data_IF_376944985272
#
_entry.id   IF_376944985272
#
_cell.length_a   1.000
_cell.length_b   1.000
_cell.length_c   1.000
_cell.angle_alpha   90.00
_cell.angle_beta   90.00
_cell.angle_gamma   90.00
#
_symmetry.space_group_name_H-M   'P 1'
#
loop_
_entity.id
_entity.type
_entity.pdbx_description
1 polymer ?
#
# COMPACT_ATOMS: atom_id res chain seq x y z
N UNK A 1 9.38 8.07 -6.18
CA UNK A 1 8.71 8.88 -5.11
C UNK A 1 7.27 8.87 -6.59
N UNK A 2 6.12 8.01 -5.82
CA UNK A 2 4.80 8.06 -6.91
C UNK A 2 4.43 9.95 -6.65
N UNK A 3 4.37 10.58 -7.06
CA UNK A 3 3.77 12.30 -7.06
C UNK A 3 2.37 11.51 -7.33
N UNK A 4 1.59 11.81 -5.67
CA UNK A 4 0.01 12.18 -5.56
C UNK A 4 -0.51 12.83 -7.05
N UNK A 5 -1.45 11.73 -7.88
CA UNK A 5 -1.54 12.60 -9.40
C UNK A 5 -2.73 12.33 -9.13
N UNK A 6 -4.07 12.94 -8.40
CA UNK A 6 -5.36 12.84 -8.32
C UNK A 6 -5.68 13.43 -9.50
N UNK A 7 -6.70 13.64 -10.06
CA UNK A 7 -7.14 14.14 -11.56
C UNK A 7 -8.15 14.82 -10.93
N UNK A 8 -8.08 16.25 -10.42
CA UNK A 8 -8.91 17.63 -10.01
C UNK A 8 -10.06 17.50 -10.74
N UNK A 9 -10.10 17.20 -11.65
CA UNK A 9 -11.34 17.20 -12.89
C UNK A 9 -12.41 16.07 -12.15
N UNK A 10 -12.13 15.11 -11.60
CA UNK A 10 -12.64 14.11 -11.08
C UNK A 10 -12.89 14.24 -9.70
N UNK A 11 -12.77 15.25 -9.05
CA UNK A 11 -12.57 15.32 -7.55
C UNK A 11 -14.35 15.91 -7.24
N UNK A 12 -14.50 14.89 -6.21
CA UNK A 12 -16.25 15.18 -5.95
C UNK A 12 -16.10 17.24 -5.11
N UNK A 13 -15.07 17.30 -4.75
CA UNK A 13 -15.39 18.60 -4.26
C UNK A 13 -14.79 19.69 -4.84
N UNK A 14 -13.85 19.69 -6.17
CA UNK A 14 -13.74 20.48 -6.96
C UNK A 14 -15.16 20.50 -8.03
N UNK A 15 -15.58 19.22 -8.26
CA UNK A 15 -16.80 19.45 -9.38
C UNK A 15 -17.87 19.95 -8.89
N UNK A 16 -18.15 20.19 -7.08
CA UNK A 16 -18.96 20.68 -6.08
C UNK A 16 -18.94 22.17 -6.38
N UNK A 17 -17.36 22.45 -6.17
CA UNK A 17 -17.36 24.28 -6.45
C UNK A 17 -17.69 24.40 -7.77
N UNK A 18 -17.31 24.14 -8.59
CA UNK A 18 -17.80 24.61 -9.87
C UNK A 18 -19.00 24.53 -10.31
N UNK A 19 -19.87 23.48 -9.93
CA UNK A 19 -21.14 23.28 -9.99
C UNK A 19 -21.63 24.42 -9.18
N UNK A 20 -21.67 24.68 -8.02
CA UNK A 20 -22.56 25.05 -6.79
C UNK A 20 -21.80 26.88 -6.94
N UNK A 21 -20.77 26.98 -7.20
CA UNK A 21 -20.17 28.17 -7.40
C UNK A 21 -18.92 29.03 -8.48
N UNK A 22 -19.90 28.95 -9.36
CA UNK A 22 -18.71 29.24 -10.55
C UNK A 22 -18.18 30.84 -10.71
N UNK A 23 -19.23 31.43 -9.84
CA UNK A 23 -18.40 32.77 -9.40
C UNK A 23 -17.19 32.80 -8.40
N UNK A 24 -16.69 32.02 -8.00
CA UNK A 24 -15.68 31.84 -7.05
C UNK A 24 -14.60 31.77 -7.86
N UNK A 25 -14.58 30.49 -8.64
CA UNK A 25 -13.70 30.23 -9.87
C UNK A 25 -13.09 31.23 -10.72
N UNK A 26 -14.27 32.30 -11.05
CA UNK A 26 -14.05 33.38 -11.93
C UNK A 26 -13.31 34.47 -10.98
N UNK A 27 -13.73 34.54 -9.72
CA UNK A 27 -13.01 35.67 -8.92
C UNK A 27 -11.60 34.96 -8.29
N UNK A 28 -11.13 34.04 -8.33
CA UNK A 28 -9.75 33.25 -8.03
C UNK A 28 -8.94 33.69 -9.46
N UNK A 29 -9.45 33.52 -10.51
CA UNK A 29 -8.56 33.51 -11.53
C UNK A 29 -8.41 35.42 -11.61
N UNK A 30 -9.53 36.33 -11.30
CA UNK A 30 -9.26 37.87 -11.33
C UNK A 30 -8.53 38.49 -10.50
N UNK A 31 -8.26 37.47 -9.46
CA UNK A 31 -7.48 38.06 -8.26
C UNK A 31 -5.59 37.34 -8.17
N UNK A 32 -5.59 36.20 -9.32
CA UNK A 32 -4.92 35.51 -9.01
C UNK A 32 -4.22 34.80 -7.52
N UNK A 33 -5.54 34.21 -7.37
CA UNK A 33 -6.21 33.61 -6.41
C UNK A 33 -5.99 32.32 -6.33
N UNK A 34 -5.96 31.58 -5.13
CA UNK A 34 -5.66 30.04 -5.31
C UNK A 34 -6.97 29.14 -4.79
N UNK A 35 -6.88 28.51 -5.27
CA UNK A 35 -7.87 27.23 -5.03
C UNK A 35 -7.49 26.29 -3.97
N UNK A 36 -7.84 25.32 -2.96
CA UNK A 36 -7.78 24.53 -1.79
C UNK A 36 -8.20 23.61 -2.21
N UNK A 37 -8.20 22.27 -2.85
CA UNK A 37 -8.94 20.95 -3.01
C UNK A 37 -8.76 20.03 -2.29
N UNK A 38 -9.33 19.56 -0.60
CA UNK A 38 -9.34 18.20 -0.11
C UNK A 38 -8.98 17.26 -0.61
N UNK A 39 -8.03 15.95 -0.96
CA UNK A 39 -7.39 15.26 -1.62
C UNK A 39 -8.76 14.49 -1.41
N UNK A 40 -9.31 13.41 -2.15
CA UNK A 40 -10.42 12.81 -2.68
C UNK A 40 -10.75 11.14 -1.00
N UNK A 41 -9.45 11.48 -0.96
CA UNK A 41 -10.00 10.18 0.49
C UNK A 41 -10.02 10.86 1.80
N UNK A 42 -10.05 12.42 2.37
CA UNK A 42 -9.79 12.67 3.16
C UNK A 42 -10.99 13.63 3.28
N UNK A 43 -12.09 13.83 2.61
CA UNK A 43 -13.40 14.04 2.55
C UNK A 43 -14.37 13.22 3.74
N UNK A 44 -14.55 13.48 3.92
CA UNK A 44 -15.33 13.24 5.55
C UNK A 44 -16.94 13.83 5.14
N UNK A 45 -17.34 14.47 4.40
CA UNK A 45 -19.04 15.45 4.60
C UNK A 45 -19.29 14.27 2.98
N UNK A 46 -20.56 14.40 3.19
CA UNK A 46 -21.72 13.95 1.66
C UNK A 46 -22.17 15.22 0.96
N UNK A 47 -21.79 16.52 1.84
CA UNK A 47 -22.32 17.63 0.56
C UNK A 47 -21.55 18.88 2.17
N UNK A 48 -20.93 19.23 0.64
CA UNK A 48 -20.51 21.01 1.02
C UNK A 48 -21.44 21.91 0.67
N UNK A 49 -21.72 22.85 1.81
CA UNK A 49 -22.35 24.27 1.35
C UNK A 49 -21.48 25.35 0.93
N UNK A 50 -22.96 26.01 0.08
CA UNK A 50 -22.10 27.11 -0.56
C UNK A 50 -21.32 28.33 0.35
N UNK A 51 -21.47 28.61 1.33
CA UNK A 51 -20.48 28.91 2.20
C UNK A 51 -19.64 28.59 2.78
N UNK A 52 -19.13 27.41 3.04
CA UNK A 52 -18.07 26.54 3.06
C UNK A 52 -17.23 26.51 2.07
N UNK A 53 -17.05 26.11 0.71
CA UNK A 53 -16.63 26.82 -0.55
C UNK A 53 -15.56 28.17 -0.71
N UNK A 54 -16.41 29.08 0.21
CA UNK A 54 -15.58 30.79 0.75
C UNK A 54 -14.16 30.50 1.26
N UNK A 55 -14.54 29.22 2.55
CA UNK A 55 -13.05 28.93 3.22
C UNK A 55 -12.11 28.57 2.68
N UNK A 56 -12.31 27.79 1.41
CA UNK A 56 -11.41 27.14 0.43
C UNK A 56 -10.38 28.08 -0.68
N UNK A 57 -10.76 29.12 -0.82
CA UNK A 57 -10.75 30.46 -1.64
C UNK A 57 -9.99 31.38 -0.83
N UNK A 58 -8.86 31.30 -1.71
CA UNK A 58 -7.43 32.61 -1.10
C UNK A 58 -7.54 33.47 -2.29
N UNK A 59 -6.93 34.48 -1.71
CA UNK A 59 -6.24 35.84 -1.93
C UNK A 59 -5.17 36.27 -1.77
N UNK A 60 -4.45 36.99 -2.29
CA UNK A 60 -3.59 37.29 -1.53
C UNK A 60 -3.25 38.52 -0.77
N UNK A 61 -3.21 38.70 0.21
CA UNK A 61 -2.97 39.27 1.53
C UNK A 61 -1.74 39.41 2.06
N UNK A 62 -0.92 41.16 2.16
CA UNK A 62 0.31 41.20 3.08
C UNK A 62 0.99 40.08 2.56
N UNK A 63 1.83 39.74 3.58
CA UNK A 63 3.13 38.38 3.40
C UNK A 63 2.01 37.07 3.23
N UNK A 64 0.90 36.90 2.97
CA UNK A 64 0.04 35.69 3.06
C UNK A 64 -1.07 35.46 2.57
N UNK A 65 -1.83 35.08 2.94
CA UNK A 65 -3.35 34.44 2.16
C UNK A 65 -4.30 34.48 2.94
N UNK A 66 -5.56 35.46 2.76
CA UNK A 66 -6.74 35.41 3.07
C UNK A 66 -7.57 34.56 2.55
N UNK A 67 -8.83 34.04 2.70
CA UNK A 67 -9.64 33.04 2.70
C UNK A 67 -11.08 34.49 2.02
N UNK A 68 -12.04 33.94 1.24
CA UNK A 68 -13.21 34.87 0.64
C UNK A 68 -14.07 35.06 2.41
N UNK A 69 -13.56 34.19 3.42
CA UNK A 69 -14.88 34.35 4.55
C UNK A 69 -13.63 35.36 5.44
N UNK A 70 -12.54 35.20 5.34
CA UNK A 70 -11.93 36.30 6.30
C UNK A 70 -10.98 35.79 6.52
N UNK A 71 -10.80 34.28 6.67
CA UNK A 71 -9.48 33.79 7.99
C UNK A 71 -8.09 34.03 6.91
N UNK A 72 -6.82 33.79 8.30
CA UNK A 72 -5.52 34.29 7.43
C UNK A 72 -5.16 33.11 7.81
N UNK A 73 -4.23 32.56 6.70
CA UNK A 73 -3.28 31.49 6.23
C UNK A 73 -2.30 32.04 5.21
N UNK A 74 -0.83 30.82 5.58
CA UNK A 74 0.24 30.85 5.26
C UNK A 74 0.53 29.98 4.65
N UNK A 75 1.12 29.95 3.47
CA UNK A 75 1.98 28.93 2.80
C UNK A 75 3.33 28.87 2.70
N UNK A 76 4.04 27.82 3.46
CA UNK A 76 5.03 27.70 3.20
C UNK A 76 5.58 26.17 3.66
N UNK A 77 7.19 26.38 2.67
CA UNK A 77 7.54 24.83 2.36
C UNK A 77 6.39 23.34 2.19
N UNK A 78 5.68 23.77 1.37
CA UNK A 78 4.83 23.09 1.03
C UNK A 78 3.90 22.22 1.81
N UNK A 79 3.14 23.13 2.61
CA UNK A 79 2.33 22.99 4.02
C UNK A 79 1.37 24.29 3.95
N UNK A 80 0.55 24.45 4.37
CA UNK A 80 -0.82 25.61 4.59
C UNK A 80 -0.64 25.38 6.02
N UNK A 81 -0.80 26.71 6.70
CA UNK A 81 -0.80 27.32 7.86
C UNK A 81 -2.00 28.03 8.24
N UNK A 82 -2.99 27.19 9.25
CA UNK A 82 -3.93 27.81 9.74
C UNK A 82 -3.48 28.90 10.35
N UNK A 83 -4.16 30.49 10.18
CA UNK A 83 -3.75 31.27 11.40
C UNK A 83 -5.17 32.07 12.04
N UNK A 84 -5.20 33.18 12.16
CA UNK A 84 -6.31 33.56 12.80
C UNK A 84 -7.86 33.86 11.78
N UNK A 85 -8.60 33.12 12.96
CA UNK A 85 -9.74 32.75 12.05
C UNK A 85 -10.53 31.32 11.93
N UNK A 86 -9.60 30.33 12.10
CA UNK A 86 -10.25 29.21 12.14
C UNK A 86 -9.50 28.41 13.25
N UNK A 87 -10.44 27.61 13.96
CA UNK A 87 -11.13 26.61 15.37
C UNK A 87 -9.81 26.44 16.30
N UNK A 88 -8.50 26.16 15.32
CA UNK A 88 -7.32 25.98 16.09
C UNK A 88 -5.91 25.80 14.82
N UNK A 89 -4.93 26.16 15.01
CA UNK A 89 -4.22 26.35 14.38
C UNK A 89 -3.50 25.16 14.06
N UNK A 90 -3.64 24.49 13.03
CA UNK A 90 -3.03 23.59 11.92
C UNK A 90 -2.02 23.69 10.81
N UNK A 91 -1.26 22.64 10.18
CA UNK A 91 -0.53 22.71 9.27
C UNK A 91 -1.10 21.75 8.19
N UNK A 92 -1.18 21.87 7.50
CA UNK A 92 -2.03 21.11 5.91
C UNK A 92 -1.21 20.87 5.15
N UNK A 93 -0.40 19.63 4.84
CA UNK A 93 0.54 19.31 3.80
C UNK A 93 -0.36 19.47 2.49
N UNK A 94 0.31 20.39 1.29
CA UNK A 94 -0.38 20.19 -0.46
C UNK A 94 1.05 19.04 -1.03
N UNK A 95 0.33 18.47 -1.70
CA UNK A 95 0.05 17.14 -2.31
C UNK A 95 0.55 17.04 -3.32
N UNK A 96 0.42 17.93 -4.44
CA UNK A 96 0.78 18.95 -5.66
C UNK A 96 0.02 20.00 -6.04
N UNK A 97 0.36 20.57 -6.68
CA UNK A 97 0.06 22.02 -7.35
C UNK A 97 -0.30 21.70 -8.81
N UNK A 98 -1.59 22.34 -9.32
CA UNK A 98 -1.86 22.34 -10.62
C UNK A 98 -2.76 23.77 -11.49
N UNK A 99 -1.96 23.92 -12.20
CA UNK A 99 -2.51 25.22 -12.96
C UNK A 99 -3.83 25.12 -13.57
N UNK A 100 -4.83 25.92 -13.76
CA UNK A 100 -5.99 26.21 -14.34
C UNK A 100 -6.17 27.08 -14.84
N UNK A 101 -7.33 27.24 -16.28
CA UNK A 101 -7.77 28.42 -16.61
C UNK A 101 -8.96 28.37 -16.43
N UNK A 102 -9.60 29.70 -16.51
CA UNK A 102 -11.18 29.91 -16.04
C UNK A 102 -11.42 29.84 -17.96
N UNK A 103 -12.52 30.51 -18.31
CA UNK A 103 -13.45 30.44 -19.54
C UNK A 103 -12.73 32.14 -20.53
N UNK A 104 -12.50 32.95 -19.72
CA UNK A 104 -11.50 33.75 -20.23
C UNK A 104 -10.00 34.08 -20.34
N UNK A 105 -9.70 32.43 -20.65
CA UNK A 105 -7.84 32.46 -20.49
C UNK A 105 -7.01 32.82 -18.64
N UNK A 106 -7.96 32.83 -18.47
CA UNK A 106 -6.92 33.56 -17.03
C UNK A 106 -6.67 32.39 -16.15
N UNK A 107 -5.42 32.25 -16.00
CA UNK A 107 -4.97 31.35 -14.72
C UNK A 107 -4.92 31.27 -13.56
N UNK A 108 -5.25 30.36 -12.53
CA UNK A 108 -5.20 30.43 -11.54
C UNK A 108 -4.83 28.67 -10.74
N UNK A 109 -4.09 29.10 -9.29
CA UNK A 109 -3.52 27.61 -9.11
C UNK A 109 -4.38 27.01 -8.23
N UNK A 110 -4.64 25.72 -8.32
CA UNK A 110 -5.61 24.37 -7.29
C UNK A 110 -4.38 24.03 -6.88
N UNK A 111 -4.26 24.18 -5.38
CA UNK A 111 -3.02 23.14 -4.32
C UNK A 111 -3.97 21.68 -3.69
N UNK A 112 -4.04 20.90 -4.13
CA UNK A 112 -4.79 19.48 -3.38
C UNK A 112 -3.78 19.64 -2.08
N UNK A 113 -4.74 19.67 -1.11
CA UNK A 113 -4.64 19.64 0.20
C UNK A 113 -4.81 18.33 0.94
N UNK A 114 -3.86 17.54 1.78
CA UNK A 114 -4.23 16.08 2.64
C UNK A 114 -5.19 15.98 2.95
N UNK A 115 -5.96 16.85 3.81
CA UNK A 115 -7.04 16.98 4.53
C UNK A 115 -7.77 18.19 4.64
N UNK A 116 -9.26 18.53 4.99
CA UNK A 116 -9.95 19.44 5.10
C UNK A 116 -9.41 20.21 5.99
N UNK A 117 -9.73 21.70 6.02
CA UNK A 117 -9.20 23.05 7.04
C UNK A 117 -10.37 22.87 7.60
N UNK A 118 -11.49 22.62 7.64
CA UNK A 118 -12.20 22.80 8.98
C UNK A 118 -12.82 21.81 9.78
N UNK A 119 -12.26 20.88 9.76
CA UNK A 119 -12.48 19.47 10.48
C UNK A 119 -11.97 19.77 11.77
N UNK A 120 -13.07 19.40 12.78
CA UNK A 120 -12.63 19.63 14.14
C UNK A 120 -11.82 18.61 15.00
N UNK A 121 -11.04 18.99 14.96
CA UNK A 121 -9.45 18.29 15.68
C UNK A 121 -9.71 17.40 17.37
N UNK A 122 -10.40 16.30 17.16
CA UNK A 122 -10.16 15.27 18.20
C UNK A 122 -8.28 15.18 17.85
N UNK A 123 -7.54 14.69 18.81
CA UNK A 123 -5.97 14.67 18.38
C UNK A 123 -5.67 13.09 17.86
N UNK A 124 -6.18 13.29 16.83
CA UNK A 124 -5.88 11.51 15.49
C UNK A 124 -4.01 12.33 15.40
N UNK A 125 -3.67 11.18 15.68
CA UNK A 125 -2.06 11.20 15.18
C UNK A 125 -2.23 11.45 13.59
N UNK A 126 -0.76 12.09 13.17
CA UNK A 126 -0.79 11.78 11.77
C UNK A 126 0.01 11.21 11.32
N UNK A 127 -1.29 10.07 10.85
CA UNK A 127 -0.94 9.04 9.71
C UNK A 127 0.10 9.54 8.44
N UNK A 128 0.93 9.34 7.99
CA UNK A 128 1.53 9.47 6.85
C UNK A 128 1.05 9.25 6.06
N UNK A 129 0.77 9.78 4.68
CA UNK A 129 0.22 9.46 3.45
C UNK A 129 -1.65 8.90 3.45
N UNK A 130 -2.23 9.37 2.34
CA UNK A 130 -3.86 8.90 2.43
C UNK A 130 -3.67 7.12 2.43
N UNK A 131 -3.77 6.79 3.45
CA UNK A 131 -3.99 5.21 3.32
C UNK A 131 -4.55 4.75 2.42
N UNK A 132 -3.46 3.82 1.71
CA UNK A 132 -4.11 3.24 -0.19
C UNK A 132 -5.52 2.66 0.90
N UNK A 133 -6.64 2.55 0.64
CA UNK A 133 -8.26 1.86 0.42
C UNK A 133 -8.00 -0.08 0.43
N UNK A 134 -6.95 -0.64 1.46
CA UNK A 134 -6.78 -1.51 1.75
C UNK A 134 -7.58 -1.93 3.05
N UNK A 135 -8.33 -3.20 3.15
CA UNK A 135 -8.91 -3.71 3.91
C UNK A 135 -7.48 -4.37 4.89
N UNK A 136 -7.46 -4.03 6.07
CA UNK A 136 -5.86 -4.53 7.23
C UNK A 136 -6.34 -5.73 7.40
N UNK A 137 -7.66 -6.29 8.00
CA UNK A 137 -7.68 -7.88 8.24
C UNK A 137 -8.91 -8.46 8.13
N UNK A 138 -9.01 -9.76 8.26
CA UNK A 138 -10.46 -10.53 7.84
C UNK A 138 -11.41 -9.86 8.51
N UNK A 139 -11.38 -9.09 9.78
CA UNK A 139 -12.49 -8.61 10.89
C UNK A 139 -13.06 -7.37 10.18
N UNK A 140 -12.26 -6.65 9.69
CA UNK A 140 -12.32 -5.34 8.59
C UNK A 140 -13.22 -5.84 7.71
N UNK A 141 -12.97 -6.67 6.89
CA UNK A 141 -13.52 -6.89 6.03
C UNK A 141 -15.20 -7.82 6.08
N UNK A 142 -14.99 -8.75 7.68
CA UNK A 142 -16.56 -9.52 7.95
C UNK A 142 -17.49 -8.01 8.63
N UNK A 143 -16.72 -6.94 8.94
CA UNK A 143 -17.42 -6.10 8.98
C UNK A 143 -18.18 -5.20 8.15
N UNK A 144 -17.19 -5.07 7.03
CA UNK A 144 -17.45 -4.49 5.74
C UNK A 144 -18.59 -5.16 5.05
N UNK A 145 -18.67 -6.29 4.84
CA UNK A 145 -19.29 -7.37 4.69
C UNK A 145 -21.39 -7.40 4.76
N UNK A 146 -21.37 -7.51 6.19
CA UNK A 146 -22.35 -7.23 7.38
C UNK A 146 -22.90 -8.58 7.18
N UNK A 147 -23.98 -9.03 7.11
CA UNK A 147 -24.79 -9.97 7.36
C UNK A 147 -24.78 -10.63 5.66
N UNK A 148 -23.76 -10.09 4.74
CA UNK A 148 -23.95 -11.22 3.56
C UNK A 148 -22.79 -12.00 3.08
N UNK A 149 -22.36 -12.42 4.36
CA UNK A 149 -20.79 -13.38 4.98
C UNK A 149 -21.63 -14.43 5.48
N UNK A 150 -22.95 -14.93 5.50
CA UNK A 150 -23.68 -15.65 5.53
C UNK A 150 -23.86 -17.04 4.30
N UNK A 151 -23.97 -15.95 3.56
CA UNK A 151 -24.51 -16.10 1.81
C UNK A 151 -22.75 -16.98 1.37
N UNK A 152 -21.85 -16.12 1.97
CA UNK A 152 -20.77 -16.24 1.17
C UNK A 152 -20.29 -17.78 1.88
N UNK A 153 -20.25 -18.00 2.85
CA UNK A 153 -20.13 -19.52 3.91
C UNK A 153 -20.88 -20.10 3.19
N UNK A 154 -21.84 -20.37 2.62
CA UNK A 154 -22.68 -21.36 1.60
C UNK A 154 -21.92 -21.88 0.44
N UNK A 155 -20.89 -20.20 0.31
CA UNK A 155 -20.64 -20.85 -1.19
C UNK A 155 -19.36 -21.19 -0.99
N UNK A 156 -18.39 -21.15 0.18
CA UNK A 156 -16.65 -21.72 0.74
C UNK A 156 -17.53 -22.91 1.14
N UNK A 157 -18.09 -23.42 1.75
CA UNK A 157 -18.61 -24.84 2.37
C UNK A 157 -18.83 -25.97 0.79
N UNK A 158 -19.86 -25.17 0.22
CA UNK A 158 -19.71 -26.51 -0.68
C UNK A 158 -18.63 -25.94 -1.96
N UNK A 159 -17.60 -25.10 -1.86
CA UNK A 159 -16.38 -25.26 -2.75
C UNK A 159 -16.09 -26.30 -1.83
N UNK A 160 -15.37 -25.98 -0.63
CA UNK A 160 -14.61 -27.09 0.18
C UNK A 160 -14.60 -28.48 0.18
N UNK A 161 -15.81 -28.63 0.13
CA UNK A 161 -16.59 -30.03 -0.41
C UNK A 161 -16.30 -30.90 -1.29
N UNK A 162 -16.78 -30.14 -2.46
CA UNK A 162 -15.84 -30.25 -4.00
C UNK A 162 -14.15 -30.34 -4.04
N UNK A 163 -13.71 -29.42 -3.74
CA UNK A 163 -12.56 -29.51 -3.48
C UNK A 163 -11.59 -30.52 -3.27
N UNK A 164 -12.13 -31.32 -1.89
CA UNK A 164 -12.03 -32.64 -1.66
C UNK A 164 -12.43 -34.05 -2.63
N UNK A 165 -13.54 -33.80 -3.21
CA UNK A 165 -13.69 -34.81 -4.47
C UNK A 165 -12.34 -34.64 -5.65
N UNK A 166 -11.79 -33.70 -5.59
CA UNK A 166 -10.92 -32.87 -6.87
C UNK A 166 -9.51 -32.40 -6.58
N UNK A 167 -8.90 -33.53 -5.68
CA UNK A 167 -7.79 -33.06 -5.41
C UNK A 167 -6.91 -33.27 -6.12
N UNK A 168 -7.13 -34.60 -7.08
CA UNK A 168 -6.13 -35.15 -8.53
C UNK A 168 -6.00 -33.86 -9.81
N UNK A 169 -6.35 -32.99 -9.59
CA UNK A 169 -6.64 -32.01 -10.27
C UNK A 169 -5.31 -30.92 -10.53
N UNK A 170 -5.14 -30.64 -11.80
CA UNK A 170 -4.01 -29.53 -11.98
C UNK A 170 -3.84 -28.66 -11.60
N UNK A 171 -3.03 -27.42 -11.37
CA UNK A 171 -2.83 -26.23 -10.77
C UNK A 171 -4.46 -25.35 -11.31
N UNK A 172 -4.13 -25.49 -12.62
CA UNK A 172 -4.69 -24.44 -13.46
C UNK A 172 -6.46 -24.83 -13.31
N UNK A 173 -6.81 -26.18 -13.14
CA UNK A 173 -8.33 -26.39 -12.63
C UNK A 173 -8.62 -25.67 -10.99
N UNK A 174 -7.65 -25.67 -10.51
CA UNK A 174 -8.07 -25.07 -9.07
C UNK A 174 -8.04 -23.43 -8.99
N UNK A 175 -6.80 -22.74 -9.78
CA UNK A 175 -7.54 -21.60 -10.42
C UNK A 175 -8.42 -21.53 -10.51
N UNK A 176 -8.86 -21.80 -11.87
CA UNK A 176 -10.43 -21.56 -12.66
C UNK A 176 -11.56 -21.70 -11.81
N UNK A 177 -11.34 -22.83 -10.77
CA UNK A 177 -12.78 -22.85 -10.14
C UNK A 177 -12.66 -21.87 -8.69
N UNK A 178 -11.55 -21.51 -8.21
CA UNK A 178 -11.48 -20.57 -7.07
C UNK A 178 -12.11 -19.69 -7.97
N UNK A 179 -11.45 -18.83 -9.00
CA UNK A 179 -11.81 -18.03 -9.64
C UNK A 179 -13.24 -17.80 -9.90
N UNK A 180 -13.77 -18.74 -10.09
CA UNK A 180 -15.58 -19.11 -10.58
C UNK A 180 -16.04 -18.64 -9.05
N UNK A 181 -15.48 -19.52 -7.77
CA UNK A 181 -16.01 -19.15 -6.59
C UNK A 181 -16.40 -17.21 -6.52
N UNK A 182 -15.00 -16.70 -6.49
CA UNK A 182 -14.70 -15.53 -6.21
C UNK A 182 -15.94 -14.88 -6.79
N UNK A 183 -16.16 -14.89 -8.27
CA UNK A 183 -17.12 -14.20 -9.49
C UNK A 183 -18.54 -14.76 -8.97
N UNK A 184 -18.64 -16.25 -7.87
CA UNK A 184 -20.20 -16.42 -7.93
C UNK A 184 -20.55 -15.33 -6.72
N UNK A 185 -19.45 -15.12 -5.81
CA UNK A 185 -19.62 -14.50 -4.45
C UNK A 185 -19.70 -13.16 -4.69
N UNK A 186 -18.99 -12.53 -5.91
CA UNK A 186 -18.85 -11.01 -6.32
C UNK A 186 -20.46 -10.97 -7.34
N UNK A 187 -21.13 -11.21 -7.63
CA UNK A 187 -22.36 -12.00 -8.34
C UNK A 187 -23.79 -11.48 -7.38
N UNK A 188 -23.12 -12.59 -6.56
CA UNK A 188 -24.07 -12.72 -5.60
C UNK A 188 -24.12 -11.34 -4.48
N UNK A 189 -23.42 -11.02 -3.79
CA UNK A 189 -23.32 -9.49 -3.81
C UNK A 189 -23.67 -7.97 -4.72
N UNK A 190 -23.19 -7.98 -5.54
CA UNK A 190 -23.82 -7.03 -6.56
C UNK A 190 -25.45 -7.32 -7.31
N UNK A 191 -26.18 -8.27 -6.88
CA UNK A 191 -27.79 -8.56 -6.58
C UNK A 191 -28.23 -7.62 -5.24
N UNK A 192 -27.53 -7.40 -4.59
CA UNK A 192 -28.32 -5.98 -3.80
C UNK A 192 -28.30 -4.80 -4.47
N UNK A 193 -29.60 -4.21 -4.02
CA UNK A 193 -29.65 -3.08 -5.10
C UNK A 193 -28.80 -1.96 -3.90
N UNK A 194 -28.32 -2.20 -2.60
CA UNK A 194 -27.88 -1.38 -1.87
C UNK A 194 -26.40 -1.47 -2.41
N UNK A 195 -25.78 -2.49 -2.31
CA UNK A 195 -24.28 -2.86 -3.03
C UNK A 195 -23.84 -2.14 -4.47
N UNK A 196 -25.16 -2.42 -5.07
CA UNK A 196 -25.26 -1.89 -6.17
C UNK A 196 -24.92 -0.36 -6.75
N UNK A 197 -25.78 0.07 -5.84
CA UNK A 197 -25.68 1.59 -5.59
C UNK A 197 -24.38 2.18 -5.49
N UNK A 198 -23.69 1.54 -4.06
CA UNK A 198 -22.20 1.68 -3.52
C UNK A 198 -21.01 1.72 -4.88
N UNK A 199 -21.45 0.55 -5.33
CA UNK A 199 -20.67 -0.10 -6.32
C UNK A 199 -20.10 0.87 -7.76
N UNK A 200 -21.34 1.69 -7.90
CA UNK A 200 -21.22 3.38 -8.77
C UNK A 200 -19.57 4.20 -8.73
N UNK A 201 -19.53 4.21 -7.62
CA UNK A 201 -17.67 4.60 -7.20
C UNK A 201 -16.70 3.17 -7.48
N UNK A 202 -15.93 3.71 -8.33
CA UNK A 202 -14.77 3.00 -8.91
C UNK A 202 -14.39 2.87 -7.47
N UNK A 203 -13.91 3.20 -6.68
CA UNK A 203 -13.43 3.01 -5.15
C UNK A 203 -14.34 1.74 -4.43
N UNK A 204 -14.99 2.69 -4.39
CA UNK A 204 -16.35 1.46 -3.71
C UNK A 204 -16.30 -0.02 -3.72
N UNK A 205 -16.05 -0.17 -5.74
CA UNK A 205 -16.18 -1.16 -6.33
C UNK A 205 -14.90 -2.20 -5.99
N UNK A 206 -14.00 -1.54 -6.17
CA UNK A 206 -12.74 -1.68 -5.58
C UNK A 206 -12.25 -2.46 -4.03
N UNK A 207 -12.73 -1.76 -3.60
CA UNK A 207 -13.22 -2.19 -2.03
C UNK A 207 -13.55 -3.45 -1.78
N UNK A 208 -14.53 -3.53 -2.65
CA UNK A 208 -15.60 -4.79 -2.67
C UNK A 208 -14.84 -5.49 -2.83
N UNK A 209 -14.66 -5.39 -4.36
CA UNK A 209 -13.45 -6.72 -4.88
C UNK A 209 -12.68 -7.47 -3.77
N UNK A 210 -11.61 -6.19 -3.14
CA UNK A 210 -11.04 -6.94 -2.08
C UNK A 210 -11.41 -7.07 -0.54
N UNK A 211 -12.90 -7.23 -0.41
CA UNK A 211 -13.18 -7.68 0.44
C UNK A 211 -13.78 -8.90 0.49
N UNK A 212 -14.22 -9.46 -0.89
CA UNK A 212 -14.45 -10.58 -1.66
C UNK A 212 -13.49 -11.48 -1.65
N UNK A 213 -12.29 -10.97 -2.03
CA UNK A 213 -11.15 -12.00 -2.43
C UNK A 213 -10.51 -12.32 -1.10
N UNK A 214 -10.81 -11.57 -0.11
CA UNK A 214 -9.83 -11.78 1.17
C UNK A 214 -10.99 -12.51 2.14
N UNK A 215 -12.09 -12.33 1.68
CA UNK A 215 -12.89 -13.24 2.40
C UNK A 215 -12.87 -14.78 2.26
N UNK A 216 -12.90 -14.84 1.19
CA UNK A 216 -13.28 -15.85 0.35
C UNK A 216 -11.36 -16.81 0.43
N UNK A 217 -10.46 -16.01 -0.03
CA UNK A 217 -9.49 -17.00 0.48
C UNK A 217 -9.00 -17.55 2.19
N UNK A 218 -9.63 -16.25 3.07
CA UNK A 218 -9.42 -17.09 4.24
C UNK A 218 -10.42 -18.27 4.62
N UNK A 219 -11.09 -18.42 3.74
CA UNK A 219 -12.45 -19.41 4.40
C UNK A 219 -11.87 -20.81 3.20
N UNK A 220 -11.03 -20.53 2.25
CA UNK A 220 -10.30 -21.48 1.52
C UNK A 220 -8.79 -21.78 1.60
N UNK A 221 -8.58 -20.99 2.67
CA UNK A 221 -6.88 -21.27 2.55
C UNK A 221 -6.32 -22.52 2.62
N UNK A 222 -6.73 -23.56 3.95
CA UNK A 222 -6.00 -24.28 4.15
C UNK A 222 -5.72 -25.83 3.15
N UNK A 223 -7.12 -25.18 2.47
CA UNK A 223 -7.27 -26.04 1.35
C UNK A 223 -6.39 -25.91 0.04
N UNK A 224 -6.15 -24.52 -0.31
CA UNK A 224 -5.63 -24.15 -1.69
C UNK A 224 -3.97 -24.06 -1.34
N UNK A 225 -3.56 -23.59 0.33
CA UNK A 225 -2.42 -23.45 0.36
C UNK A 225 -1.72 -24.60 0.64
N UNK A 226 -2.03 -25.48 0.88
CA UNK A 226 -1.47 -27.16 1.39
C UNK A 226 -1.01 -27.70 0.10
N UNK A 227 -2.57 -27.48 -0.86
CA UNK A 227 -1.91 -27.98 -2.09
C UNK A 227 -1.14 -27.15 -2.97
N UNK A 228 -0.75 -25.95 -2.95
CA UNK A 228 0.12 -25.21 -3.85
C UNK A 228 1.52 -25.70 -3.02
N UNK A 229 1.32 -25.52 -1.44
CA UNK A 229 2.45 -26.32 -0.24
C UNK A 229 3.08 -27.96 -0.65
N UNK A 230 2.52 -28.27 -1.46
CA UNK A 230 2.65 -29.74 -2.19
C UNK A 230 3.54 -29.62 -3.57
N UNK A 231 2.77 -28.60 -3.77
CA UNK A 231 3.81 -28.19 -5.64
C UNK A 231 4.77 -28.16 -5.64
N UNK A 232 4.93 -27.02 -4.54
CA UNK A 232 6.17 -26.35 -4.16
C UNK A 232 7.01 -26.79 -3.20
N UNK A 233 7.23 -27.56 -2.72
CA UNK A 233 7.88 -28.46 -1.92
C UNK A 233 9.42 -28.03 -2.23
N UNK A 234 9.95 -28.92 -3.31
CA UNK A 234 10.68 -29.04 -3.93
C UNK A 234 11.54 -27.82 -3.70
N UNK A 235 11.25 -26.84 -4.18
CA UNK A 235 11.85 -25.54 -4.49
C UNK A 235 12.11 -24.56 -2.85
N UNK A 236 10.48 -24.82 -2.38
CA UNK A 236 10.62 -24.26 -0.90
C UNK A 236 11.84 -25.38 -0.06
N UNK A 237 12.34 -27.18 -0.30
CA UNK A 237 13.02 -27.51 0.36
C UNK A 237 14.72 -27.25 -0.04
N UNK A 238 14.90 -26.60 -1.14
CA UNK A 238 16.27 -26.07 -1.68
C UNK A 238 16.58 -24.60 -1.41
N UNK A 239 15.24 -24.00 -1.62
CA UNK A 239 15.70 -22.51 -0.91
C UNK A 239 16.08 -22.85 0.61
N UNK A 240 15.51 -23.08 0.90
CA UNK A 240 15.79 -23.48 2.85
C UNK A 240 16.93 -24.04 3.25
N UNK A 241 17.48 -25.17 2.53
CA UNK A 241 18.89 -25.16 2.56
C UNK A 241 19.82 -24.27 2.26
N UNK A 242 19.50 -23.34 1.05
CA UNK A 242 20.74 -22.22 0.62
C UNK A 242 20.53 -21.61 1.74
N UNK A 243 19.37 -21.27 2.23
CA UNK A 243 19.50 -19.81 3.34
C UNK A 243 20.17 -20.16 4.80
N UNK A 244 19.67 -21.71 4.66
CA UNK A 244 20.54 -22.01 6.02
C UNK A 244 21.97 -22.13 6.18
N UNK A 245 22.73 -21.95 4.71
CA UNK A 245 23.51 -21.83 4.72
C UNK A 245 24.31 -20.53 4.66
N UNK A 246 23.48 -19.65 4.32
CA UNK A 246 23.66 -18.53 4.86
C UNK A 246 23.43 -17.62 5.97
N UNK A 247 23.12 -18.34 7.20
CA UNK A 247 22.77 -18.16 8.51
C UNK A 247 24.37 -17.43 8.69
N UNK A 248 25.36 -17.40 8.83
CA UNK A 248 26.40 -16.77 9.83
C UNK A 248 26.35 -15.74 9.04
N UNK A 249 25.97 -15.23 7.68
CA UNK A 249 26.10 -13.67 7.30
C UNK A 249 25.73 -12.58 8.12
N UNK A 250 26.17 -11.71 8.07
CA UNK A 250 25.97 -10.25 8.92
C UNK A 250 25.20 -9.17 7.83
N UNK A 251 25.04 -8.16 8.70
CA UNK A 251 23.86 -7.19 7.57
C UNK A 251 25.00 -6.43 6.82
N UNK A 252 26.11 -6.38 6.60
CA UNK A 252 27.63 -5.99 6.13
C UNK A 252 27.81 -7.05 4.80
N UNK A 253 27.26 -7.94 5.07
CA UNK A 253 27.99 -8.94 3.70
C UNK A 253 26.85 -9.23 3.02
N UNK A 254 25.74 -8.51 3.46
CA UNK A 254 24.28 -8.40 2.33
C UNK A 254 24.92 -6.97 1.82
N UNK A 255 25.50 -6.02 2.26
CA UNK A 255 25.22 -4.36 1.51
C UNK A 255 24.81 -3.51 2.12
N UNK A 256 24.18 -3.81 3.42
CA UNK A 256 23.31 -3.27 4.46
C UNK A 256 23.56 -2.09 4.89
N UNK A 257 23.44 -0.71 4.52
CA UNK A 257 23.95 0.60 5.39
C UNK A 257 23.52 0.67 6.68
N UNK A 258 24.17 1.20 7.54
CA UNK A 258 23.66 1.49 8.96
C UNK A 258 22.91 2.51 9.24
N UNK A 259 22.15 2.92 8.40
CA UNK A 259 21.09 3.57 8.44
C UNK A 259 19.67 3.01 8.71
N UNK A 260 19.66 1.34 7.60
CA UNK A 260 18.65 0.68 8.08
C UNK A 260 18.87 -0.44 8.78
N UNK A 261 19.75 -0.60 9.50
CA UNK A 261 19.53 -1.27 10.69
C UNK A 261 19.19 -0.99 11.74
N UNK A 262 18.46 -0.45 12.09
CA UNK A 262 17.40 0.41 13.08
C UNK A 262 16.42 -0.48 12.95
N UNK A 263 15.59 -0.79 11.58
CA UNK A 263 14.58 -0.79 11.10
C UNK A 263 14.43 -2.39 11.10
N UNK A 264 15.37 -3.18 10.34
CA UNK A 264 15.45 -4.42 10.36
C UNK A 264 14.42 -5.33 11.68
N UNK A 265 14.71 -5.02 12.85
CA UNK A 265 14.29 -5.71 13.81
C UNK A 265 12.40 -5.57 13.53
N UNK A 266 11.84 -4.52 13.29
CA UNK A 266 10.81 -4.18 12.94
C UNK A 266 10.11 -5.00 11.69
N UNK A 267 10.85 -4.74 10.74
CA UNK A 267 10.73 -4.99 9.42
C UNK A 267 11.01 -7.41 9.13
N UNK A 268 11.67 -7.22 10.42
CA UNK A 268 11.64 -8.80 10.28
C UNK A 268 10.47 -9.50 11.61
N UNK A 269 9.91 -8.39 12.59
CA UNK A 269 8.21 -8.85 13.09
C UNK A 269 7.67 -9.10 12.33
N UNK A 270 7.58 -7.83 11.46
CA UNK A 270 6.54 -7.67 10.31
C UNK A 270 5.98 -9.01 8.97
N UNK A 271 7.32 -9.25 8.50
CA UNK A 271 7.88 -10.22 7.67
C UNK A 271 7.25 -11.69 7.71
N UNK A 272 7.23 -11.83 9.58
CA UNK A 272 7.27 -13.26 10.29
C UNK A 272 5.74 -13.67 10.18
N UNK A 273 4.74 -12.42 10.50
CA UNK A 273 3.37 -13.26 9.73
C UNK A 273 3.37 -13.55 8.42
N UNK A 274 3.80 -13.49 7.74
CA UNK A 274 3.54 -13.72 6.31
C UNK A 274 2.74 -14.92 6.38
N UNK A 275 2.85 -15.89 7.09
CA UNK A 275 2.22 -17.25 7.31
C UNK A 275 0.72 -16.88 7.91
N UNK A 276 0.55 -16.11 9.13
CA UNK A 276 -0.47 -15.94 9.07
C UNK A 276 -1.40 -15.25 8.46
N UNK A 277 -1.28 -14.53 7.18
CA UNK A 277 -2.13 -13.96 6.38
C UNK A 277 -2.59 -15.17 5.62
N UNK A 278 -4.20 -15.02 5.49
CA UNK A 278 -4.36 -15.94 4.58
C UNK A 278 -5.41 -15.79 3.28
N UNK A 279 -4.91 -14.69 3.01
CA UNK A 279 -5.42 -14.28 1.84
C UNK A 279 -4.12 -13.96 0.56
N UNK A 280 -4.44 -14.09 -1.08
CA UNK A 280 -2.96 -13.13 -1.66
C UNK A 280 -3.14 -11.94 -1.27
N UNK A 281 -4.14 -10.95 -1.45
CA UNK A 281 -3.83 -9.62 -0.98
C UNK A 281 -3.49 -9.48 0.47
N UNK A 282 -3.58 -9.86 1.29
CA UNK A 282 -3.41 -9.81 2.93
C UNK A 282 -1.84 -10.51 2.57
N UNK A 283 -1.19 -11.15 2.13
CA UNK A 283 -0.11 -11.59 2.28
C UNK A 283 1.14 -10.41 1.29
N UNK A 284 0.32 -9.85 0.55
CA UNK A 284 0.62 -8.62 -0.72
C UNK A 284 1.00 -7.42 0.70
N UNK A 285 0.32 -7.21 1.54
CA UNK A 285 0.01 -6.67 2.24
C UNK A 285 1.33 -6.34 3.59
N UNK A 286 1.36 -7.59 3.59
CA UNK A 286 2.18 -8.10 4.40
C UNK A 286 3.41 -7.45 3.74
N UNK A 287 4.02 -7.90 2.49
CA UNK A 287 5.02 -7.82 1.70
C UNK A 287 5.76 -6.09 1.84
N UNK A 288 4.19 -5.21 1.59
CA UNK A 288 4.50 -3.78 1.62
C UNK A 288 4.93 -3.31 2.64
N UNK A 289 4.24 -4.18 3.86
CA UNK A 289 4.49 -3.07 5.22
C UNK A 289 5.64 -3.73 5.82
N UNK A 290 6.52 -4.40 4.98
CA UNK A 290 8.09 -4.41 5.49
C UNK A 290 8.84 -3.62 4.93
N UNK A 291 8.28 -3.39 3.21
CA UNK A 291 9.15 -2.64 2.80
C UNK A 291 8.76 -1.07 3.30
N UNK A 292 7.70 -0.49 3.62
CA UNK A 292 7.41 0.52 3.77
C UNK A 292 8.14 0.29 5.47
N UNK A 293 8.54 -0.29 6.25
CA UNK A 293 9.12 -0.47 7.46
C UNK A 293 10.89 0.22 7.62
N UNK A 294 11.08 -0.51 6.27
CA UNK A 294 12.62 -0.78 6.07
C UNK A 294 12.80 0.93 5.80
N UNK A 295 11.84 1.51 4.71
CA UNK A 295 12.07 3.15 4.39
C UNK A 295 11.56 3.88 4.96
N UNK A 296 11.26 3.46 6.32
CA UNK A 296 10.80 4.51 7.71
C UNK A 296 12.02 5.52 8.29
N UNK A 297 12.07 6.44 8.13
CA UNK A 297 13.13 7.51 8.53
C UNK A 297 12.86 7.75 10.27
N UNK A 298 14.54 6.66 10.57
CA UNK A 298 14.70 6.58 12.18
C UNK A 298 14.21 8.34 12.94
N UNK A 299 14.58 9.36 12.26
CA UNK A 299 14.35 10.51 12.51
C UNK A 299 13.71 11.41 11.61
N UNK A 300 12.32 11.56 12.07
CA UNK A 300 11.54 12.66 10.85
C UNK A 300 12.01 13.86 10.24
N UNK A 301 13.47 14.03 10.74
CA UNK A 301 14.55 15.15 9.80
C UNK A 301 15.28 15.19 8.64
N UNK A 302 15.33 13.38 8.02
CA UNK A 302 15.90 13.05 6.97
C UNK A 302 15.30 12.82 5.70
N UNK A 303 15.25 13.54 5.06
CA UNK A 303 14.46 13.32 3.28
C UNK A 303 14.49 12.15 3.19
N UNK A 304 13.34 11.36 2.52
CA UNK A 304 13.25 10.51 1.88
C UNK A 304 14.04 10.32 0.03
N UNK A 305 15.02 11.16 0.07
CA UNK A 305 15.71 11.57 -1.37
C UNK A 305 16.75 10.47 -0.97
N UNK A 306 16.93 9.86 -0.42
CA UNK A 306 18.62 8.87 -0.33
C UNK A 306 18.47 7.32 -0.49
N UNK A 307 17.11 6.76 -0.43
CA UNK A 307 16.85 5.33 -0.91
C UNK A 307 16.97 5.07 -1.80
N UNK A 308 17.96 4.14 -2.47
CA UNK A 308 18.04 3.54 -3.75
C UNK A 308 17.43 2.23 -3.81
N UNK A 309 16.66 1.69 -4.79
CA UNK A 309 16.14 0.37 -5.12
C UNK A 309 16.89 -0.78 -4.44
N UNK A 310 18.27 -0.93 -4.58
CA UNK A 310 19.69 -1.60 -4.00
C UNK A 310 19.60 -1.56 -2.65
N UNK A 311 19.34 -0.57 -1.86
CA UNK A 311 19.11 -0.49 -0.43
C UNK A 311 18.75 -1.32 0.27
N UNK A 312 17.36 -0.79 -0.46
CA UNK A 312 15.99 -1.91 0.07
C UNK A 312 16.16 -3.42 -0.19
N UNK A 313 17.34 -3.74 -1.69
CA UNK A 313 16.88 -5.20 -2.60
C UNK A 313 17.96 -5.86 -1.34
N UNK A 314 18.63 -4.66 -0.53
CA UNK A 314 20.25 -5.38 0.27
C UNK A 314 19.40 -5.92 1.82
N UNK A 315 18.13 -5.13 2.05
CA UNK A 315 17.73 -5.57 3.72
C UNK A 315 16.94 -6.42 3.32
N UNK A 316 15.85 -6.45 1.95
CA UNK A 316 15.14 -8.13 1.66
C UNK A 316 16.05 -8.65 1.88
N UNK A 317 17.41 -9.08 1.07
CA UNK A 317 17.92 -10.12 1.16
C UNK A 317 18.35 -10.87 2.31
N UNK A 318 18.57 -9.89 3.50
CA UNK A 318 19.04 -9.48 5.09
C UNK A 318 18.08 -10.72 5.59
N UNK A 319 16.81 -10.02 5.14
CA UNK A 319 15.47 -10.75 5.99
C UNK A 319 15.07 -12.11 5.65
N UNK A 320 15.10 -12.19 4.16
CA UNK A 320 14.57 -13.71 3.82
C UNK A 320 15.32 -14.59 4.48
N UNK A 321 17.15 -14.54 4.13
CA UNK A 321 17.89 -15.37 4.80
C UNK A 321 17.64 -15.54 6.73
N UNK A 322 17.34 -13.86 7.18
CA UNK A 322 17.40 -14.04 8.80
C UNK A 322 15.63 -14.73 9.69
N UNK A 323 14.48 -14.18 8.79
CA UNK A 323 13.19 -14.77 9.44
C UNK A 323 13.00 -16.40 8.99
N UNK A 324 13.88 -16.91 8.09
CA UNK A 324 13.48 -18.46 8.08
C UNK A 324 11.90 -19.03 7.88
N UNK A 325 11.45 -18.01 7.25
CA UNK A 325 10.17 -18.78 6.51
C UNK A 325 10.30 -20.12 5.93
N UNK A 326 9.82 -21.40 5.87
CA UNK A 326 10.03 -22.03 5.20
C UNK A 326 9.14 -22.91 4.02
N UNK A 327 8.35 -21.93 3.40
CA UNK A 327 7.19 -22.18 2.14
C UNK A 327 7.28 -20.61 1.77
N UNK A 328 8.63 -19.67 1.20
CA UNK A 328 8.48 -19.20 0.53
C UNK A 328 8.03 -19.34 -1.09
N UNK A 329 8.29 -20.72 -1.69
CA UNK A 329 8.13 -20.61 -3.02
C UNK A 329 6.21 -20.92 -3.04
N UNK A 330 5.77 -21.69 -1.74
CA UNK A 330 4.40 -21.32 -1.82
C UNK A 330 3.76 -20.41 -1.48
N UNK A 331 4.28 -19.49 -0.53
CA UNK A 331 3.71 -17.89 -0.50
C UNK A 331 3.76 -17.45 -1.32
N UNK A 332 4.40 -17.14 -2.70
CA UNK A 332 4.60 -16.05 -3.98
C UNK A 332 4.18 -16.98 -5.22
N UNK A 333 3.80 -18.17 -5.20
CA UNK A 333 2.80 -19.10 -5.88
C UNK A 333 1.75 -18.76 -5.61
N UNK A 334 1.24 -19.03 -4.40
CA UNK A 334 0.21 -18.37 -4.15
C UNK A 334 -0.73 -17.17 -3.44
N UNK A 335 0.44 -15.82 -3.89
CA UNK A 335 -0.07 -15.11 -4.26
C UNK A 335 -0.12 -14.78 -5.95
N UNK A 336 0.73 -15.28 -6.67
CA UNK A 336 0.77 -14.84 -8.17
C UNK A 336 -0.35 -15.48 -8.98
N UNK A 337 -0.91 -16.47 -8.17
CA UNK A 337 -2.13 -17.61 -9.08
C UNK A 337 -3.07 -17.07 -8.51
N UNK A 338 -3.39 -16.74 -7.26
CA UNK A 338 -4.66 -16.74 -6.63
C UNK A 338 -5.22 -15.02 -5.96
N UNK A 339 -4.62 -14.55 -6.93
CA UNK A 339 -4.71 -12.63 -6.57
C UNK A 339 -5.82 -12.20 -7.65
N UNK A 340 -6.75 -11.88 -7.53
CA UNK A 340 -7.55 -11.87 -8.89
C UNK A 340 -8.18 -10.13 -9.06
N UNK A 341 -8.24 -9.53 -7.48
CA UNK A 341 -8.52 -8.14 -7.75
C UNK A 341 -6.91 -7.16 -8.44
N UNK A 342 -7.58 -6.98 -9.91
CA UNK A 342 -6.46 -5.98 -10.65
C UNK A 342 -6.11 -4.50 -10.40
N UNK A 343 -6.99 -4.04 -9.66
CA UNK A 343 -7.30 -2.69 -8.74
C UNK A 343 -6.13 -1.78 -8.65
N UNK A 344 -5.15 -2.82 -8.11
CA UNK A 344 -3.71 -1.75 -7.75
C UNK A 344 -2.90 -2.25 -7.85
N UNK A 345 -2.73 -2.37 -9.40
CA UNK A 345 -1.34 -3.47 -10.07
C UNK A 345 -0.62 -2.96 -10.32
N UNK A 346 0.32 -1.31 -9.75
CA UNK A 346 1.26 -0.70 -10.10
C UNK A 346 2.12 -1.11 -8.72
N UNK A 347 1.33 0.00 -7.78
CA UNK A 347 2.43 -0.55 -6.34
C UNK A 347 2.86 -2.00 -5.49
N UNK A 348 1.86 -2.78 -5.41
CA UNK A 348 1.56 -3.90 -5.16
C UNK A 348 2.23 -4.97 -5.70
N UNK A 349 2.84 -5.30 -7.34
CA UNK A 349 3.14 -5.89 -8.23
C UNK A 349 4.72 -5.25 -7.95
N UNK A 350 4.97 -4.04 -7.58
CA UNK A 350 6.41 -3.82 -7.70
C UNK A 350 7.03 -4.46 -6.02
N UNK A 351 5.91 -4.73 -4.91
CA UNK A 351 6.62 -5.70 -3.96
C UNK A 351 6.91 -6.51 -3.70
N UNK A 352 5.79 -7.49 -4.39
CA UNK A 352 5.71 -8.77 -4.77
C UNK A 352 7.27 -9.23 -6.27
N UNK A 353 7.08 -8.30 -6.78
CA UNK A 353 8.16 -8.64 -8.17
C UNK A 353 9.54 -8.43 -7.58
N UNK A 354 10.36 -7.21 -6.46
CA UNK A 354 11.16 -7.29 -5.59
C UNK A 354 11.38 -8.35 -4.68
N UNK A 355 10.65 -9.46 -3.73
CA UNK A 355 10.67 -10.19 -3.49
C UNK A 355 10.82 -11.63 -4.34
N UNK A 356 10.58 -11.71 -5.16
CA UNK A 356 10.56 -12.78 -6.50
C UNK A 356 11.98 -12.85 -7.11
N UNK A 357 12.13 -11.41 -6.89
CA UNK A 357 13.63 -10.98 -7.79
C UNK A 357 14.90 -11.65 -6.60
N UNK A 358 14.54 -10.89 -5.16
CA UNK A 358 15.17 -11.30 -4.11
C UNK A 358 14.99 -13.31 -3.38
N UNK A 359 14.78 -13.73 -3.68
CA UNK A 359 14.93 -15.35 -3.59
C UNK A 359 14.69 -15.64 -4.18
N UNK A 360 14.23 -15.49 -6.35
CA UNK A 360 15.44 -15.91 -6.97
C UNK A 360 16.88 -15.96 -6.95
N UNK A 361 17.29 -14.75 -6.52
CA UNK A 361 18.89 -14.07 -6.65
C UNK A 361 19.79 -14.90 -5.28
N UNK A 362 19.26 -15.39 -4.21
CA UNK A 362 19.52 -16.36 -3.22
C UNK A 362 19.58 -17.71 -3.93
N UNK A 363 18.30 -18.19 -4.45
CA UNK A 363 18.41 -19.44 -4.64
C UNK A 363 19.53 -19.81 -6.18
N UNK A 364 19.85 -18.78 -6.66
CA UNK A 364 21.80 -18.87 -7.69
C UNK A 364 22.48 -19.32 -7.07
N UNK A 365 22.82 -18.99 -5.55
CA UNK A 365 23.51 -18.85 -4.70
C UNK A 365 24.60 -17.60 -5.46
N UNK A 366 24.32 -16.72 -5.84
CA UNK A 366 25.03 -15.40 -6.19
C UNK A 366 25.98 -15.03 -4.96
N UNK A 367 26.01 -15.22 -3.69
CA UNK A 367 26.56 -14.97 -2.90
C UNK A 367 28.21 -15.73 -2.60
N UNK A 368 29.27 -15.11 -3.74
CA UNK A 368 30.58 -15.61 -3.51
C UNK A 368 31.04 -15.51 -1.70
N UNK A 369 30.91 -16.61 -1.20
CA UNK A 369 31.52 -17.07 0.01
C UNK A 369 32.71 -17.31 -0.84
N UNK A 370 33.73 -16.50 -0.21
CA UNK A 370 35.34 -16.83 -0.39
C UNK A 370 35.36 -18.33 0.57
N UNK A 371 36.24 -19.18 -1.39
CA UNK A 371 36.55 -20.61 -0.10
C UNK A 371 37.08 -20.21 0.98
N UNK A 372 36.87 -21.53 2.02
CA UNK A 372 37.88 -21.27 3.43
C UNK A 372 39.08 -21.24 2.79
N UNK A 373 39.96 -20.51 3.27
CA UNK A 373 41.02 -20.41 2.78
C UNK A 373 42.42 -21.87 3.81
N UNK A 374 42.16 -22.60 2.94
CA UNK A 374 42.96 -23.78 3.65
C UNK A 374 44.20 -23.25 4.21
N UNK A 375 44.14 -23.83 5.44
CA UNK A 375 45.28 -22.97 6.07
C UNK A 375 46.76 -23.93 5.39
N UNK A 376 47.40 -23.42 4.44
CA UNK A 376 48.59 -24.18 4.51
C UNK A 376 49.49 -24.99 5.77
N UNK A 377 49.84 -26.24 5.86
CA UNK A 377 50.73 -26.32 6.58
C UNK A 377 51.84 -25.59 7.10
N UNK A 378 52.56 -24.95 8.26
CA UNK A 378 53.90 -24.59 8.74
C UNK A 378 54.96 -24.99 7.78
N UNK A 379 55.22 -24.98 7.32
CA UNK A 379 56.86 -25.33 6.49
C UNK A 379 57.72 -25.20 7.59
N UNK A 380 58.24 -26.58 8.45
CA UNK A 380 59.15 -26.17 8.90
C UNK A 380 60.45 -25.99 8.15
N UNK A 381 60.96 -24.85 8.32
CA UNK A 381 62.23 -24.29 8.15
C UNK A 381 63.18 -25.02 9.26
N UNK A 382 64.33 -26.08 8.95
CA UNK A 382 65.40 -26.53 8.82
C UNK A 382 66.88 -25.83 8.95
N UNK A 383 67.62 -25.82 9.79
CA UNK A 383 68.43 -24.54 9.80
C UNK A 383 69.78 -25.42 9.53
N UNK A 384 70.44 -24.89 8.43
CA UNK A 384 71.57 -25.33 7.87
C UNK A 384 72.74 -24.78 8.36
N UNK A 385 73.79 -24.90 9.42
CA UNK A 385 75.23 -24.57 9.49
C UNK A 385 76.35 -24.06 8.52
#
# INVERSE_FOLDING_TARGET
MAVYDENLLKNPFYLALEKQRPDLCSRVAELRGIVLVPCRGSLTLSAYTAAQFETYVLHPSGEGYQTVDGKELTIQDSLVRLGLGFQAPANVPILFEETFYNEKEQCYSILCIARPIDTDQSPVEVTPSPAPYYLKNVEDVREFLGHHVEKLDKFISSFCQSFKEQEKKGLRHHIDSVNSLYTKCLQCLLRDSRLKLLVKQELQMTLLKQAVEMYIHHGIHDFIFNFVGTLEASQDSAFNKTTRGLQDLQQKDFGVKSEFSINIPRAKRELSQLNHCTSPLHKLLCLRKVSLTIMQSPSHLVSLESLCADDLLSVILYLLVKTEIPNWMANLSYIKNFHFCNSTKEELSYWLTSFEAAVEFISQGNFAVPPPLLLTAPTHITPLS
#
